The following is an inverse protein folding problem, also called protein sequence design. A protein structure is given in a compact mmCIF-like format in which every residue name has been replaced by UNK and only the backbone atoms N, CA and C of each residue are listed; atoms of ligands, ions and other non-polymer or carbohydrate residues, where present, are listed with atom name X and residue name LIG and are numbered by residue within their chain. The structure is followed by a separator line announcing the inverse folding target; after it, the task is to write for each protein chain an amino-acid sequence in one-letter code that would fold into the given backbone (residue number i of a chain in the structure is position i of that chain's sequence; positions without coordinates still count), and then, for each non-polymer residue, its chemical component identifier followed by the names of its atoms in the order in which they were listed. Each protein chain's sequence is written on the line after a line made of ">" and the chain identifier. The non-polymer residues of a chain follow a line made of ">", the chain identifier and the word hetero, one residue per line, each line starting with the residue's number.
data_IF_632824175548
#
_entry.id   IF_632824175548
#
_cell.length_a   1.000
_cell.length_b   1.000
_cell.length_c   1.000
_cell.angle_alpha   90.00
_cell.angle_beta   90.00
_cell.angle_gamma   90.00
#
_symmetry.space_group_name_H-M   'P 1'
#
loop_
_entity.id
_entity.type
_entity.pdbx_description
1 polymer ?
#
# COMPACT_ATOMS: atom_id res chain seq x y z
N UNK A 1 -35.20 10.47 10.02
CA UNK A 1 -34.20 10.56 10.29
C UNK A 1 -33.43 10.25 9.50
N UNK A 2 -32.72 11.26 8.85
CA UNK A 2 -31.78 11.06 7.70
C UNK A 2 -29.99 11.08 7.73
N UNK A 3 -29.69 9.89 8.11
CA UNK A 3 -28.11 9.66 8.73
C UNK A 3 -27.40 10.35 7.55
N UNK A 4 -26.79 11.58 8.22
CA UNK A 4 -25.62 11.95 7.28
C UNK A 4 -24.23 11.00 7.46
N UNK A 5 -23.85 10.04 6.83
CA UNK A 5 -23.09 9.59 6.78
C UNK A 5 -21.91 11.22 6.53
N UNK A 6 -21.08 11.25 7.39
CA UNK A 6 -19.95 12.46 7.55
C UNK A 6 -18.98 11.43 6.55
N UNK A 7 -19.01 11.73 5.27
CA UNK A 7 -17.53 11.14 4.52
C UNK A 7 -16.82 11.15 5.21
N UNK A 8 -15.77 10.16 5.60
CA UNK A 8 -14.28 10.54 6.07
C UNK A 8 -13.71 11.22 5.11
N UNK A 9 -13.35 13.03 5.29
CA UNK A 9 -12.26 13.34 4.03
C UNK A 9 -11.10 12.59 4.38
N UNK A 10 -10.01 12.13 3.13
CA UNK A 10 -8.87 11.81 3.21
C UNK A 10 -8.22 12.41 1.82
N UNK A 11 -6.97 12.59 1.80
CA UNK A 11 -6.12 13.59 1.20
C UNK A 11 -5.04 12.05 0.70
N UNK A 12 -5.25 12.02 -0.98
CA UNK A 12 -4.21 10.82 -1.00
C UNK A 12 -3.24 11.80 -2.22
N UNK A 13 -1.74 11.40 -2.12
CA UNK A 13 -0.77 11.68 -2.83
C UNK A 13 0.01 10.82 -3.38
N UNK A 14 -0.07 10.58 -4.81
CA UNK A 14 0.39 9.71 -5.60
C UNK A 14 2.41 10.51 -5.86
N UNK A 15 2.85 9.59 -4.91
CA UNK A 15 4.32 9.79 -4.71
C UNK A 15 5.11 9.08 -5.68
N UNK A 16 4.81 8.14 -6.60
CA UNK A 16 5.77 7.18 -7.43
C UNK A 16 4.63 6.52 -8.66
N UNK A 17 5.06 6.54 -9.57
CA UNK A 17 4.48 6.05 -11.02
C UNK A 17 4.73 5.50 -11.68
N UNK A 18 4.34 4.51 -12.61
CA UNK A 18 5.65 4.15 -13.76
C UNK A 18 4.24 4.01 -14.72
N UNK A 19 3.13 4.24 -14.73
CA UNK A 19 2.17 3.75 -15.79
C UNK A 19 1.89 2.41 -15.44
N UNK A 20 1.96 1.36 -14.75
CA UNK A 20 1.61 0.13 -14.46
C UNK A 20 1.10 -0.23 -12.74
N UNK A 21 1.90 0.40 -12.03
CA UNK A 21 1.88 0.79 -10.93
C UNK A 21 2.04 1.84 -10.18
N UNK A 22 1.69 2.17 -8.87
CA UNK A 22 1.62 3.57 -7.98
C UNK A 22 1.29 3.48 -6.51
N UNK A 23 2.22 4.11 -6.11
CA UNK A 23 2.08 4.60 -4.49
C UNK A 23 1.26 5.77 -4.89
N UNK A 24 0.25 5.16 -3.62
CA UNK A 24 -0.42 6.70 -2.64
C UNK A 24 -0.35 6.54 -1.31
N UNK A 25 0.01 7.87 -0.81
CA UNK A 25 0.46 8.14 0.39
C UNK A 25 -1.30 8.65 0.98
N UNK A 26 -2.01 8.02 2.06
CA UNK A 26 -3.23 8.40 2.42
C UNK A 26 -3.18 8.75 3.55
N UNK A 27 -3.57 10.14 3.74
CA UNK A 27 -3.69 11.35 5.05
C UNK A 27 -5.56 10.82 4.90
N UNK A 28 -5.58 10.39 6.68
CA UNK A 28 -7.00 10.71 6.77
C UNK A 28 -6.98 11.98 8.16
N UNK A 29 -8.81 12.77 8.07
CA UNK A 29 -8.59 13.77 8.81
C UNK A 29 -8.30 13.44 10.13
N UNK A 30 -7.48 14.83 10.61
CA UNK A 30 -6.49 14.69 11.55
C UNK A 30 -5.57 14.04 11.85
N UNK A 31 -5.05 13.41 10.93
CA UNK A 31 -3.76 12.67 11.37
C UNK A 31 -2.64 13.32 10.94
N UNK A 32 -1.80 13.12 11.48
CA UNK A 32 0.24 13.80 11.08
C UNK A 32 0.11 13.39 9.62
N UNK A 33 0.71 14.36 9.08
CA UNK A 33 1.25 13.75 7.19
C UNK A 33 2.27 12.67 7.89
N UNK A 34 3.52 12.84 8.68
CA UNK A 34 4.48 11.85 8.89
C UNK A 34 3.70 10.28 8.98
N UNK A 35 2.70 9.88 9.81
CA UNK A 35 1.93 8.99 10.19
C UNK A 35 0.74 8.08 8.86
N UNK A 36 0.65 9.20 7.95
CA UNK A 36 -0.34 8.79 6.93
C UNK A 36 0.17 7.73 6.00
N UNK A 37 -0.54 6.53 5.83
CA UNK A 37 0.15 5.03 5.37
C UNK A 37 -0.14 5.20 4.06
N UNK A 38 1.12 4.60 3.43
CA UNK A 38 1.06 4.21 1.73
C UNK A 38 0.94 2.95 1.39
N UNK A 39 -0.16 2.94 0.20
CA UNK A 39 -0.69 1.43 -0.55
C UNK A 39 0.13 1.47 -1.75
N UNK A 40 0.54 0.57 -2.08
CA UNK A 40 1.07 0.19 -3.47
C UNK A 40 -0.48 -0.65 -4.46
N UNK A 41 -0.72 0.37 -5.67
CA UNK A 41 -1.73 0.45 -6.47
C UNK A 41 -1.28 -0.41 -7.48
N UNK A 42 -2.04 -1.34 -8.21
CA UNK A 42 -2.04 -1.68 -9.78
C UNK A 42 -2.52 -0.97 -10.56
N UNK A 43 -2.44 -0.63 -11.42
CA UNK A 43 -3.34 0.00 -12.51
C UNK A 43 -3.99 -1.58 -13.76
N UNK A 44 -5.24 -1.61 -13.43
CA UNK A 44 -5.70 -2.52 -14.25
C UNK A 44 -7.59 -1.89 -14.88
N UNK A 45 -7.08 -2.25 -16.00
CA UNK A 45 -7.94 -1.99 -17.04
C UNK A 45 -9.44 -2.93 -17.29
N UNK A 46 -10.83 -2.01 -16.98
CA UNK A 46 -11.61 -2.53 -16.52
C UNK A 46 -12.22 -3.12 -14.89
N UNK A 47 -11.12 -2.60 -14.30
CA UNK A 47 -11.56 -3.02 -12.58
C UNK A 47 -12.63 -1.77 -12.31
N UNK A 48 -13.44 -2.10 -11.24
CA UNK A 48 -13.72 -0.61 -10.46
C UNK A 48 -13.07 -0.63 -9.50
N UNK A 49 -12.18 -0.78 -9.46
CA UNK A 49 -11.18 0.07 -8.21
C UNK A 49 -9.61 -0.92 -8.52
N UNK A 50 -8.53 -0.07 -9.32
CA UNK A 50 -7.12 -0.30 -8.87
C UNK A 50 -6.78 -1.40 -7.61
N UNK A 51 -6.42 -2.79 -7.51
CA UNK A 51 -6.29 -3.73 -6.76
C UNK A 51 -4.88 -2.51 -5.68
N UNK A 52 -4.77 -2.95 -4.26
CA UNK A 52 -4.05 -2.92 -3.52
C UNK A 52 -3.48 -4.21 -3.47
N UNK A 53 -1.99 -4.22 -3.50
CA UNK A 53 -0.87 -5.11 -3.96
C UNK A 53 0.54 -4.66 -3.36
N UNK A 54 0.17 -3.56 -2.01
CA UNK A 54 1.45 -3.51 -0.84
C UNK A 54 0.88 -2.35 -0.07
N UNK A 55 1.68 -2.31 1.04
CA UNK A 55 1.29 -1.14 2.11
C UNK A 55 2.20 -1.12 2.57
N UNK A 56 2.56 -0.05 3.22
CA UNK A 56 3.34 0.16 4.50
C UNK A 56 2.65 1.39 5.48
N UNK A 57 2.42 0.19 6.29
CA UNK A 57 1.64 1.03 7.68
C UNK A 57 2.38 0.98 8.81
N UNK A 58 2.17 2.09 9.53
CA UNK A 58 3.09 2.09 11.14
C UNK A 58 2.24 1.77 11.89
N UNK A 59 3.20 0.83 12.93
CA UNK A 59 2.84 -0.15 13.34
C UNK A 59 2.58 0.71 15.07
N UNK A 60 2.24 0.53 16.23
CA UNK A 60 2.21 0.81 17.79
C UNK A 60 3.53 1.25 18.09
N UNK A 61 4.47 0.72 17.83
CA UNK A 61 6.22 0.63 17.86
C UNK A 61 6.64 1.99 17.28
N UNK A 62 5.91 2.51 16.35
CA UNK A 62 6.64 3.49 15.37
C UNK A 62 6.92 2.96 13.95
N UNK A 63 7.43 1.58 14.21
CA UNK A 63 7.52 0.97 12.91
C UNK A 63 6.75 0.94 11.88
N UNK A 64 7.54 1.24 10.45
CA UNK A 64 6.94 0.58 9.49
C UNK A 64 7.19 -0.60 8.84
N UNK A 65 5.86 -1.11 8.81
CA UNK A 65 5.75 -2.31 8.31
C UNK A 65 5.33 -2.44 7.14
N UNK A 66 5.58 -3.15 6.08
CA UNK A 66 5.71 -3.07 5.00
C UNK A 66 5.57 -4.46 4.36
N UNK A 67 3.99 -4.69 3.52
CA UNK A 67 4.44 -5.65 3.04
C UNK A 67 3.59 -5.86 1.79
N UNK A 68 4.01 -7.07 0.90
CA UNK A 68 3.41 -6.57 -0.43
C UNK A 68 2.21 -7.55 -1.13
N UNK A 69 0.81 -8.02 -1.12
CA UNK A 69 -0.17 -8.84 -1.94
C UNK A 69 0.84 -9.54 -2.50
N UNK A 70 0.72 -10.84 -2.72
CA UNK A 70 1.07 -12.06 -3.42
C UNK A 70 -0.05 -13.05 -3.96
N UNK A 71 0.19 -14.09 -4.93
CA UNK A 71 -1.11 -15.43 -4.74
C UNK A 71 -0.80 -16.25 -3.21
N UNK A 72 -2.32 -16.61 -3.11
CA UNK A 72 -2.02 -17.08 -2.19
C UNK A 72 -1.54 -18.17 -2.22
N UNK A 73 -0.05 -18.91 -1.30
CA UNK A 73 0.19 -19.90 -1.05
C UNK A 73 -0.12 -21.05 0.25
N UNK A 74 -0.78 -21.82 -0.76
CA UNK A 74 -1.12 -23.00 0.48
C UNK A 74 0.01 -23.66 1.34
N UNK A 75 1.44 -23.45 1.11
CA UNK A 75 2.32 -23.73 1.65
C UNK A 75 2.44 -23.27 2.75
N UNK A 76 2.86 -21.65 2.80
CA UNK A 76 2.89 -20.58 3.42
C UNK A 76 2.02 -20.33 3.99
N UNK A 77 0.49 -20.64 3.92
CA UNK A 77 -0.92 -20.48 3.88
C UNK A 77 -1.03 -18.61 4.01
N UNK A 78 -0.10 -17.80 3.36
CA UNK A 78 -0.27 -16.69 2.85
C UNK A 78 -0.08 -16.03 1.61
N UNK A 79 -0.89 -15.37 1.53
CA UNK A 79 -1.42 -14.18 0.15
C UNK A 79 -0.26 -12.96 0.52
N UNK A 80 0.46 -13.13 0.93
CA UNK A 80 1.30 -11.48 1.46
C UNK A 80 3.13 -11.67 2.12
N UNK A 81 3.60 -11.25 1.03
CA UNK A 81 5.65 -11.36 1.57
C UNK A 81 5.87 -9.74 2.40
N UNK A 82 6.77 -10.32 3.19
CA UNK A 82 6.53 -9.31 4.77
C UNK A 82 8.27 -8.93 3.92
N UNK A 83 8.22 -7.48 3.40
CA UNK A 83 9.30 -6.73 3.18
C UNK A 83 10.66 -6.18 4.00
N UNK A 84 9.81 -5.91 5.22
CA UNK A 84 10.70 -5.31 6.43
C UNK A 84 10.07 -4.85 7.16
N UNK A 85 10.23 -4.17 8.34
CA UNK A 85 10.00 -2.97 9.24
C UNK A 85 11.17 -2.08 9.07
N UNK A 86 11.06 -0.69 9.02
CA UNK A 86 11.48 0.31 8.69
C UNK A 86 11.45 1.40 9.80
N UNK A 87 12.15 2.24 9.95
CA UNK A 87 12.03 4.01 11.25
C UNK A 87 11.42 4.45 10.08
N UNK A 88 11.64 4.88 8.48
CA UNK A 88 10.74 5.69 7.80
C UNK A 88 9.97 5.18 7.03
N UNK A 89 8.93 6.02 6.97
CA UNK A 89 7.85 5.95 5.59
C UNK A 89 8.85 6.09 4.71
N UNK A 90 9.43 6.65 4.04
CA UNK A 90 10.83 7.13 2.92
C UNK A 90 10.81 5.80 2.58
N UNK A 91 11.55 5.12 3.20
CA UNK A 91 12.34 3.85 3.37
C UNK A 91 11.49 2.82 3.38
N UNK A 92 10.68 2.59 3.82
CA UNK A 92 9.59 1.57 3.40
C UNK A 92 8.72 1.53 2.39
N UNK A 93 8.31 2.56 1.77
CA UNK A 93 7.96 3.15 0.25
C UNK A 93 9.02 2.61 -0.80
N UNK A 94 10.28 2.98 -0.38
CA UNK A 94 10.96 2.84 -1.82
C UNK A 94 11.78 1.44 -1.61
N UNK A 95 11.61 0.81 -0.82
CA UNK A 95 12.15 -0.90 -0.21
C UNK A 95 10.53 -1.39 -1.22
N UNK A 96 9.38 -1.46 -0.48
CA UNK A 96 8.41 -2.23 -1.23
C UNK A 96 7.94 -1.55 -2.80
N UNK A 97 8.39 -0.13 -3.30
CA UNK A 97 8.59 0.07 -4.43
C UNK A 97 9.78 -0.92 -5.50
N UNK A 98 10.90 -1.04 -5.25
CA UNK A 98 12.37 -1.47 -5.68
C UNK A 98 11.77 -2.89 -5.33
N UNK A 99 11.23 -4.03 -4.59
CA UNK A 99 10.90 -5.12 -4.47
C UNK A 99 10.13 -5.60 -5.04
N UNK A 100 8.76 -4.83 -5.73
CA UNK A 100 8.19 -4.78 -6.28
C UNK A 100 7.95 -5.15 -7.82
N UNK A 101 8.97 -4.48 -8.26
CA UNK A 101 10.00 -4.44 -9.65
C UNK A 101 10.98 -5.04 -10.27
N UNK A 102 11.93 -5.64 -8.74
CA UNK A 102 12.81 -6.87 -8.61
C UNK A 102 11.67 -7.99 -9.14
N UNK A 103 10.75 -8.61 -8.22
CA UNK A 103 9.88 -9.31 -8.47
C UNK A 103 9.24 -9.78 -9.83
N UNK A 104 9.69 -10.24 -10.54
CA UNK A 104 9.54 -10.61 -12.06
C UNK A 104 8.92 -11.57 -11.85
N UNK A 105 7.92 -12.18 -10.79
CA UNK A 105 7.34 -13.34 -10.21
C UNK A 105 6.00 -13.26 -10.02
N UNK A 106 5.53 -12.18 -10.43
CA UNK A 106 4.00 -12.21 -10.30
C UNK A 106 3.15 -11.93 -11.62
N UNK A 107 3.10 -13.06 -12.31
CA UNK A 107 2.18 -12.93 -12.97
C UNK A 107 0.45 -12.61 -12.66
N UNK A 108 -0.02 -11.31 -13.46
CA UNK A 108 -1.27 -10.97 -13.32
C UNK A 108 -1.89 -11.81 -13.63
N UNK A 109 -2.83 -12.57 -13.14
CA UNK A 109 -4.63 -13.14 -13.83
C UNK A 109 -4.80 -12.59 -14.51
#
# INVERSE_FOLDING_TARGET
>A
MKSTSRSASYEELCVLDDGQFYVVVVKSAGQREEEASAFLLMRETGAAKDPCVGSAIQELDGAWNTRITVTYDEVSETDSIRVGDFDSRVEAIVLMWLRRHESSYFPAQ
#
